data_IF_395199309083
#
_entry.id   IF_395199309083
#
_cell.length_a   1.000
_cell.length_b   1.000
_cell.length_c   1.000
_cell.angle_alpha   90.00
_cell.angle_beta   90.00
_cell.angle_gamma   90.00
#
_symmetry.space_group_name_H-M   'P 1'
#
loop_
_entity.id
_entity.type
_entity.pdbx_description
1 polymer ?
#
# COMPACT_ATOMS: atom_id res chain seq x y z
N UNK A 1 -6.62 -25.19 18.40
CA UNK A 1 -5.10 -24.55 18.39
C UNK A 1 -4.60 -23.40 17.76
N UNK A 2 -4.14 -22.76 18.95
CA UNK A 2 -3.92 -21.02 18.86
C UNK A 2 -2.44 -20.75 18.29
N UNK A 3 -1.81 -21.06 17.29
CA UNK A 3 -0.46 -20.47 16.96
C UNK A 3 -0.15 -19.31 16.91
N UNK A 4 -0.26 -18.37 17.86
CA UNK A 4 0.65 -17.42 17.89
C UNK A 4 1.54 -17.44 17.60
N UNK A 5 2.17 -16.63 16.87
CA UNK A 5 4.03 -16.67 16.50
C UNK A 5 4.70 -15.55 16.27
N UNK A 6 4.62 -14.18 17.50
CA UNK A 6 5.44 -13.58 17.66
C UNK A 6 6.63 -13.84 17.74
N UNK A 7 7.40 -12.99 16.22
CA UNK A 7 8.49 -12.59 16.19
C UNK A 7 9.92 -12.94 17.07
N UNK A 8 10.89 -13.60 17.35
CA UNK A 8 11.91 -14.33 17.39
C UNK A 8 12.92 -14.09 16.22
N UNK A 9 13.54 -13.10 15.36
CA UNK A 9 14.06 -12.65 14.37
C UNK A 9 15.46 -13.50 13.85
N UNK A 10 15.67 -14.73 13.88
CA UNK A 10 16.32 -15.69 13.48
C UNK A 10 16.50 -16.65 12.36
N UNK A 11 15.07 -17.23 12.23
CA UNK A 11 14.86 -18.58 11.57
C UNK A 11 13.85 -17.84 10.92
N UNK A 12 14.21 -17.71 9.18
CA UNK A 12 13.41 -17.83 8.26
C UNK A 12 11.63 -18.34 8.48
N UNK A 13 11.09 -17.69 8.20
CA UNK A 13 9.43 -17.67 8.31
C UNK A 13 9.20 -19.15 7.55
N UNK A 14 7.65 -19.77 8.15
CA UNK A 14 7.95 -21.17 7.20
C UNK A 14 6.92 -20.53 6.11
N UNK A 15 6.84 -22.17 5.32
CA UNK A 15 6.42 -21.67 3.41
C UNK A 15 5.23 -21.01 4.12
N UNK A 16 3.78 -21.60 4.79
CA UNK A 16 2.76 -21.11 4.94
C UNK A 16 2.77 -19.89 5.41
N UNK A 17 3.49 -19.45 6.56
CA UNK A 17 3.54 -17.97 7.14
C UNK A 17 3.51 -16.99 5.87
N UNK A 18 5.14 -17.48 5.01
CA UNK A 18 4.97 -16.44 3.83
C UNK A 18 3.66 -16.36 2.89
N UNK A 19 3.21 -17.61 2.45
CA UNK A 19 1.90 -17.76 1.55
C UNK A 19 0.78 -16.55 2.12
N UNK A 20 0.69 -16.83 3.63
CA UNK A 20 -0.33 -15.64 4.40
C UNK A 20 0.14 -14.39 4.02
N UNK A 21 1.36 -13.93 4.23
CA UNK A 21 1.62 -12.63 4.10
C UNK A 21 1.86 -12.18 2.83
N UNK A 22 2.07 -12.85 2.16
CA UNK A 22 2.25 -12.19 0.46
C UNK A 22 0.30 -12.22 0.37
N UNK A 23 -0.40 -12.79 0.61
CA UNK A 23 -1.85 -13.13 0.20
C UNK A 23 -2.36 -11.47 0.71
N UNK A 24 -1.96 -11.55 2.27
CA UNK A 24 -2.49 -10.27 2.70
C UNK A 24 -2.00 -8.83 2.48
N UNK A 25 -0.75 -8.96 1.82
CA UNK A 25 0.06 -7.84 1.32
C UNK A 25 -0.61 -7.20 -0.11
N UNK A 26 -1.17 -8.66 -1.15
CA UNK A 26 -2.03 -8.06 -2.23
C UNK A 26 -3.48 -8.07 -2.02
N UNK A 27 -4.07 -8.31 -1.07
CA UNK A 27 -5.35 -7.80 -0.99
C UNK A 27 -5.07 -6.12 -0.25
N UNK A 28 -3.86 -5.59 0.24
CA UNK A 28 -3.79 -4.49 0.93
C UNK A 28 -3.91 -3.82 -0.27
N UNK A 29 -2.82 -4.19 -1.20
CA UNK A 29 -1.93 -3.18 -2.43
C UNK A 29 -3.19 -2.95 -3.54
N UNK A 30 -3.96 -4.26 -3.64
CA UNK A 30 -5.32 -4.13 -4.31
C UNK A 30 -6.50 -2.88 -3.91
N UNK A 31 -6.76 -3.09 -2.77
CA UNK A 31 -7.66 -2.45 -1.83
C UNK A 31 -7.30 -0.58 -1.58
N UNK A 32 -5.53 -0.14 -2.25
CA UNK A 32 -5.04 0.99 -2.51
C UNK A 32 -5.39 1.61 -3.67
N UNK A 33 -4.99 0.70 -4.80
CA UNK A 33 -5.57 0.68 -6.24
C UNK A 33 -6.66 1.07 -6.40
N UNK A 34 -8.48 0.33 -5.85
CA UNK A 34 -9.51 0.10 -6.38
C UNK A 34 -9.63 1.64 -5.30
N UNK A 35 -9.24 2.56 -4.41
CA UNK A 35 -9.56 3.81 -3.77
C UNK A 35 -8.68 5.15 -4.39
N UNK A 36 -7.79 4.44 -4.93
CA UNK A 36 -6.66 5.77 -5.09
C UNK A 36 -7.94 6.69 -6.47
N UNK A 37 -8.47 6.38 -7.21
CA UNK A 37 -9.66 7.39 -7.91
C UNK A 37 -10.19 7.92 -6.91
N UNK A 38 -10.82 7.49 -6.17
CA UNK A 38 -11.81 7.96 -5.61
C UNK A 38 -11.23 9.00 -4.32
N UNK A 39 -10.05 8.96 -3.91
CA UNK A 39 -8.98 9.88 -2.86
C UNK A 39 -8.31 10.78 -4.13
N UNK A 40 -8.23 10.76 -5.47
CA UNK A 40 -8.30 11.57 -6.46
C UNK A 40 -8.83 12.50 -6.07
N UNK A 41 -10.17 11.93 -6.79
CA UNK A 41 -11.19 12.85 -6.76
C UNK A 41 -11.63 13.72 -5.83
N UNK A 42 -11.23 13.30 -4.57
CA UNK A 42 -11.65 14.06 -2.68
C UNK A 42 -10.69 15.44 -3.24
N UNK A 43 -9.34 14.92 -3.47
CA UNK A 43 -8.05 16.02 -3.17
C UNK A 43 -8.23 16.83 -4.51
N UNK A 44 -9.18 16.93 -5.16
CA UNK A 44 -8.85 17.78 -6.97
C UNK A 44 -10.19 18.82 -6.26
N UNK A 45 -10.90 18.51 -5.67
CA UNK A 45 -11.91 19.58 -5.54
C UNK A 45 -11.31 20.67 -4.04
N UNK A 46 -10.12 20.78 -3.82
CA UNK A 46 -9.52 21.06 -2.82
C UNK A 46 -8.63 22.27 -3.13
N UNK A 47 -7.78 22.21 -4.67
CA UNK A 47 -7.21 22.68 -5.08
C UNK A 47 -7.54 23.49 -6.40
N UNK A 48 -7.49 24.38 -6.07
CA UNK A 48 -7.28 25.64 -7.41
C UNK A 48 -6.26 25.94 -8.04
N UNK A 49 -5.69 24.55 -8.90
CA UNK A 49 -4.92 24.28 -9.71
C UNK A 49 -3.37 23.61 -9.55
N UNK A 50 -3.16 22.32 -10.18
CA UNK A 50 -2.03 21.58 -10.22
C UNK A 50 -3.15 20.54 -10.43
N UNK A 51 -3.16 19.70 -11.60
CA UNK A 51 -3.44 18.42 -12.06
C UNK A 51 -2.17 17.15 -11.53
N UNK A 52 -1.78 17.12 -10.88
CA UNK A 52 -0.71 16.21 -10.16
C UNK A 52 -1.98 14.94 -9.67
N UNK A 53 -1.93 14.17 -10.35
CA UNK A 53 -2.46 12.75 -10.22
C UNK A 53 -1.73 12.29 -8.66
N UNK A 54 -2.41 12.69 -7.96
CA UNK A 54 -2.10 11.17 -6.57
C UNK A 54 -1.30 9.99 -6.47
N UNK A 55 -0.51 9.81 -6.26
CA UNK A 55 -0.55 7.97 -6.31
C UNK A 55 -0.52 7.78 -4.79
N UNK A 56 -1.05 6.97 -4.29
CA UNK A 56 -1.71 6.41 -3.21
C UNK A 56 -0.71 4.97 -2.73
N UNK A 57 0.36 5.54 -2.30
CA UNK A 57 1.30 4.04 -2.10
C UNK A 57 1.24 3.93 -0.39
N UNK A 58 1.58 2.64 0.19
CA UNK A 58 1.53 2.10 1.62
C UNK A 58 2.61 3.24 2.35
N UNK A 59 3.59 4.08 1.80
CA UNK A 59 4.19 4.55 2.85
C UNK A 59 3.63 6.24 2.71
N UNK A 60 2.99 6.56 1.51
CA UNK A 60 2.07 8.01 1.97
C UNK A 60 1.15 8.03 2.61
N UNK A 61 0.48 6.87 2.93
CA UNK A 61 -0.65 6.07 3.98
C UNK A 61 0.12 6.62 5.49
N UNK A 62 1.44 6.04 5.60
CA UNK A 62 1.83 6.29 6.72
C UNK A 62 2.30 7.62 6.87
N UNK A 63 2.51 8.81 6.12
CA UNK A 63 3.19 10.08 6.28
C UNK A 63 2.27 10.89 6.08
N UNK A 64 1.26 10.88 5.59
CA UNK A 64 -0.10 11.88 5.51
C UNK A 64 -1.26 11.21 6.17
N UNK A 65 -1.83 12.18 7.42
CA UNK A 65 -2.97 11.82 8.05
C UNK A 65 -4.15 12.49 7.48
N UNK A 66 -4.01 12.96 6.55
CA UNK A 66 -5.44 12.49 5.49
C UNK A 66 -5.96 11.70 4.94
N UNK A 67 -4.65 10.95 4.28
CA UNK A 67 -4.95 9.90 3.45
C UNK A 67 -5.20 8.87 4.82
N UNK A 68 -4.54 8.50 5.13
CA UNK A 68 -4.29 7.76 6.39
C UNK A 68 -6.08 7.47 6.81
N UNK A 69 -6.86 9.04 6.95
CA UNK A 69 -8.30 8.96 7.81
C UNK A 69 -8.80 8.51 6.21
N UNK A 70 -8.82 8.71 5.06
CA UNK A 70 -9.65 8.13 3.63
C UNK A 70 -9.64 6.51 3.53
N UNK A 71 -7.84 5.84 3.79
CA UNK A 71 -7.77 4.66 4.13
C UNK A 71 -9.00 4.18 4.90
N UNK A 72 -8.70 4.70 6.06
CA UNK A 72 -9.81 4.36 7.27
C UNK A 72 -11.31 4.17 6.93
N UNK A 73 -11.74 5.19 6.37
CA UNK A 73 -13.09 5.44 5.69
C UNK A 73 -13.14 4.41 4.45
N UNK A 74 -12.34 3.78 3.79
CA UNK A 74 -12.66 2.86 3.18
C UNK A 74 -12.32 1.19 3.11
N UNK A 75 -12.52 1.06 5.08
CA UNK A 75 -11.95 0.45 4.78
C UNK A 75 -10.46 -0.97 4.70
N UNK A 76 -9.54 0.15 3.87
CA UNK A 76 -7.89 -0.35 3.77
C UNK A 76 -7.50 -0.36 5.08
N UNK A 77 -7.63 0.35 5.88
CA UNK A 77 -6.79 -0.02 6.66
C UNK A 77 -6.67 -0.98 7.81
N UNK A 78 -8.20 -2.34 7.60
CA UNK A 78 -8.35 -3.20 8.16
C UNK A 78 -7.15 -3.93 7.65
N UNK A 79 -6.92 -4.35 6.03
CA UNK A 79 -5.80 -4.92 5.32
C UNK A 79 -4.47 -4.68 5.72
N UNK A 80 -4.13 -3.04 6.19
CA UNK A 80 -3.03 -2.95 6.80
C UNK A 80 -2.65 -3.31 7.47
N UNK A 81 -3.33 -3.77 8.68
CA UNK A 81 -3.05 -4.22 9.71
C UNK A 81 -2.73 -5.64 9.87
N UNK A 82 -3.39 -5.69 9.35
CA UNK A 82 -3.31 -7.59 8.89
C UNK A 82 -2.01 -8.01 8.41
N UNK A 83 -2.03 -7.09 7.26
CA UNK A 83 -0.93 -7.66 6.59
C UNK A 83 0.41 -7.44 7.07
N UNK A 84 0.76 -6.29 7.73
CA UNK A 84 1.62 -5.92 9.00
C UNK A 84 2.02 -6.62 10.09
N UNK A 85 0.99 -7.15 10.58
CA UNK A 85 1.03 -8.14 11.76
C UNK A 85 1.23 -9.50 10.90
N UNK A 86 1.28 -9.82 9.73
CA UNK A 86 1.12 -11.37 8.94
C UNK A 86 2.72 -11.41 8.75
N UNK A 87 3.12 -10.33 8.20
CA UNK A 87 4.84 -9.95 7.63
C UNK A 87 5.58 -10.17 8.68
N UNK A 88 6.74 -10.43 8.40
CA UNK A 88 8.21 -9.69 9.03
C UNK A 88 8.34 -8.38 8.77
N UNK A 89 8.41 -7.54 9.55
CA UNK A 89 9.08 -6.46 9.22
C UNK A 89 9.80 -5.79 8.44
N UNK A 90 11.15 -6.37 8.14
CA UNK A 90 11.78 -5.89 6.73
C UNK A 90 11.40 -6.33 5.27
N UNK A 91 10.54 -7.53 5.31
CA UNK A 91 9.57 -7.60 4.42
C UNK A 91 8.40 -6.43 3.75
N UNK A 92 7.52 -5.91 5.17
CA UNK A 92 6.73 -5.01 4.78
C UNK A 92 7.55 -3.17 4.39
N UNK A 93 8.81 -3.50 5.05
CA UNK A 93 9.82 -2.41 4.51
C UNK A 93 10.29 -2.23 3.21
N UNK A 94 10.64 -3.38 2.50
CA UNK A 94 10.61 -3.79 1.19
C UNK A 94 9.41 -3.68 0.19
N UNK A 95 8.61 -4.39 0.84
CA UNK A 95 7.21 -4.43 -0.21
C UNK A 95 6.86 -2.92 -0.29
N UNK A 96 6.48 -2.59 0.85
CA UNK A 96 5.53 -1.20 0.91
C UNK A 96 7.13 0.11 -0.18
N UNK A 97 8.29 -0.36 0.37
CA UNK A 97 9.43 0.76 -0.84
C UNK A 97 8.93 0.47 -2.18
N UNK A 98 9.33 -0.97 -2.42
CA UNK A 98 9.16 -1.76 -4.03
C UNK A 98 7.74 -0.78 -4.47
N UNK A 99 6.83 -1.26 -4.07
CA UNK A 99 5.42 -0.71 -4.58
C UNK A 99 5.49 0.79 -4.81
N UNK A 100 6.00 1.67 -4.09
CA UNK A 100 6.01 2.62 -4.33
C UNK A 100 6.92 3.23 -5.60
N UNK A 101 7.93 2.35 -5.81
CA UNK A 101 8.96 2.69 -7.09
C UNK A 101 8.08 2.48 -8.44
N UNK A 102 7.43 0.88 -8.02
CA UNK A 102 6.74 0.53 -9.15
C UNK A 102 5.78 1.56 -9.48
N UNK A 103 4.68 2.26 -8.75
CA UNK A 103 4.23 3.00 -9.13
C UNK A 103 4.34 4.39 -9.57
N UNK A 104 5.27 5.12 -9.14
CA UNK A 104 6.06 6.48 -9.78
C UNK A 104 6.53 6.04 -11.14
N UNK A 105 7.29 4.95 -11.88
CA UNK A 105 7.41 4.64 -12.87
C UNK A 105 6.19 3.87 -13.31
N UNK A 106 5.43 3.54 -13.03
CA UNK A 106 4.12 2.83 -14.30
C UNK A 106 3.97 4.71 -14.90
N UNK A 107 3.42 5.79 -13.60
CA UNK A 107 2.79 6.77 -14.08
C UNK A 107 4.38 7.40 -14.85
N UNK A 108 5.25 7.69 -14.73
CA UNK A 108 6.33 7.93 -15.59
C UNK A 108 6.54 7.51 -17.12
N UNK A 109 6.24 5.86 -17.54
CA UNK A 109 5.66 5.26 -18.53
C UNK A 109 4.36 5.74 -19.02
N UNK A 110 3.58 5.68 -18.51
CA UNK A 110 2.19 6.16 -19.38
C UNK A 110 2.45 7.87 -19.27
N UNK A 111 3.51 8.73 -19.16
CA UNK A 111 3.05 10.12 -20.02
C UNK A 111 4.10 10.32 -21.42
N UNK A 112 5.27 9.20 -21.34
CA UNK A 112 5.91 8.85 -22.46
C UNK A 112 5.10 8.09 -23.74
N UNK A 113 3.84 7.28 -23.43
CA UNK A 113 3.53 6.52 -24.46
C UNK A 113 2.07 7.54 -25.07
N UNK A 114 2.09 8.84 -24.69
CA UNK A 114 1.58 9.54 -24.86
C UNK A 114 1.53 10.66 -26.18
N UNK A 115 2.67 10.70 -26.68
CA UNK A 115 4.19 11.35 -27.06
C UNK A 115 4.76 10.81 -28.70
N UNK A 116 3.77 9.64 -28.87
CA UNK A 116 4.20 9.45 -30.39
C UNK A 116 3.10 9.42 -30.78
#
# INVERSE_FOLDING_TARGET
MSASTTTSQSKPPLRSQRNLCWKLRDEYFECLENITPLINNIHNNTLNGGDSKLIVDPILVQENDEIQKLVKKFNCWKKKEEYEKACITSWVEYFNTRRRLELKQRAQNITETGKN
#
